data_IF_537863860783
#
_entry.id   IF_537863860783
#
_cell.length_a   1.000
_cell.length_b   1.000
_cell.length_c   1.000
_cell.angle_alpha   90.00
_cell.angle_beta   90.00
_cell.angle_gamma   90.00
#
_symmetry.space_group_name_H-M   'P 1'
#
loop_
_entity.id
_entity.type
_entity.pdbx_description
1 polymer ?
#
# COMPACT_ATOMS: atom_id res chain seq x y z
N UNK A 1 -36.05 20.13 13.06
CA UNK A 1 -34.68 19.37 13.36
C UNK A 1 -33.76 20.14 12.11
N UNK A 2 -32.80 21.01 12.88
CA UNK A 2 -31.59 21.77 12.14
C UNK A 2 -30.94 21.49 11.06
N UNK A 3 -31.62 21.82 9.41
CA UNK A 3 -30.19 21.82 8.44
C UNK A 3 -29.26 21.47 9.03
N UNK A 4 -28.77 20.61 8.90
CA UNK A 4 -27.13 19.77 8.60
C UNK A 4 -26.60 20.18 7.21
N UNK A 5 -25.48 21.48 8.16
CA UNK A 5 -25.30 22.10 7.08
C UNK A 5 -24.63 21.08 5.66
N UNK A 6 -24.97 21.65 4.50
CA UNK A 6 -24.51 20.64 3.42
C UNK A 6 -23.21 20.96 3.01
N UNK A 7 -22.16 20.51 2.87
CA UNK A 7 -21.04 20.47 2.97
C UNK A 7 -20.77 20.58 1.40
N UNK A 8 -19.55 21.08 0.46
CA UNK A 8 -19.50 21.33 -0.67
C UNK A 8 -18.73 20.08 -0.84
N UNK A 9 -17.82 19.35 -0.13
CA UNK A 9 -17.02 18.16 -0.50
C UNK A 9 -16.36 17.73 0.87
N UNK A 10 -16.52 16.33 0.90
CA UNK A 10 -16.11 15.72 2.07
C UNK A 10 -15.00 15.11 1.73
N UNK A 11 -13.71 14.92 2.16
CA UNK A 11 -12.68 14.12 2.30
C UNK A 11 -12.80 12.96 3.12
N UNK A 12 -12.51 11.99 2.96
CA UNK A 12 -12.82 10.69 3.66
C UNK A 12 -11.29 9.68 3.55
N UNK A 13 -10.84 9.97 4.99
CA UNK A 13 -9.11 9.52 5.22
C UNK A 13 -8.24 10.96 4.78
N UNK A 14 -7.59 11.27 6.50
CA UNK A 14 -6.48 11.98 6.55
C UNK A 14 -5.18 11.58 6.16
N UNK A 15 -4.63 10.45 5.46
CA UNK A 15 -3.20 9.56 5.09
C UNK A 15 -2.71 10.73 4.06
N UNK A 16 -2.11 10.82 3.07
CA UNK A 16 -1.41 11.51 2.32
C UNK A 16 -2.08 12.25 0.54
N UNK A 17 -3.06 10.57 0.70
CA UNK A 17 -3.99 10.79 -0.79
C UNK A 17 -5.01 12.17 0.31
N UNK A 18 -5.59 12.35 1.06
CA UNK A 18 -6.57 13.43 1.55
C UNK A 18 -6.70 14.50 1.99
N UNK A 19 -5.18 14.49 2.57
CA UNK A 19 -4.66 15.87 2.58
C UNK A 19 -3.99 16.57 1.72
N UNK A 20 -3.54 15.94 0.25
CA UNK A 20 -3.18 16.10 -0.82
C UNK A 20 -4.68 17.01 -1.53
N UNK A 21 -5.78 16.14 -1.24
CA UNK A 21 -6.94 16.71 -2.02
C UNK A 21 -7.37 17.81 -1.08
N UNK A 22 -7.54 17.95 0.29
CA UNK A 22 -7.70 18.83 0.83
C UNK A 22 -6.94 20.22 0.87
N UNK A 23 -5.37 19.86 0.39
CA UNK A 23 -4.84 21.07 -0.03
C UNK A 23 -5.22 21.95 -1.26
N UNK A 24 -5.26 20.51 -2.42
CA UNK A 24 -5.68 21.32 -3.44
C UNK A 24 -6.87 21.94 -3.45
N UNK A 25 -8.24 21.47 -3.54
CA UNK A 25 -9.03 21.95 -2.52
C UNK A 25 -9.10 23.34 -2.32
N UNK A 26 -8.46 23.50 -1.32
CA UNK A 26 -8.50 24.91 -0.37
C UNK A 26 -7.83 25.40 -1.16
N UNK A 27 -7.17 25.52 -1.80
CA UNK A 27 -6.07 26.26 -3.06
C UNK A 27 -6.85 26.59 -4.08
N UNK A 28 -7.92 26.15 -4.63
CA UNK A 28 -9.06 26.48 -5.53
C UNK A 28 -10.35 27.11 -4.77
N UNK A 29 -10.13 27.86 -3.43
CA UNK A 29 -10.93 28.55 -2.86
C UNK A 29 -12.56 27.51 -1.89
N UNK A 30 -11.93 26.04 -2.12
CA UNK A 30 -13.27 25.51 -1.78
C UNK A 30 -13.12 25.17 0.05
N UNK A 31 -13.96 24.83 0.79
CA UNK A 31 -13.44 24.30 2.06
C UNK A 31 -14.28 22.74 2.17
N UNK A 32 -12.84 21.78 2.19
CA UNK A 32 -13.21 20.54 3.01
C UNK A 32 -13.46 20.07 4.10
N UNK A 33 -14.53 19.45 4.29
CA UNK A 33 -14.75 18.95 5.29
C UNK A 33 -13.44 17.39 5.22
N UNK A 34 -12.54 17.32 6.13
CA UNK A 34 -11.48 16.25 6.40
C UNK A 34 -12.46 15.38 7.39
N UNK A 35 -12.42 14.33 7.05
CA UNK A 35 -12.42 13.39 8.17
C UNK A 35 -11.46 12.02 8.27
N UNK A 36 -10.58 12.04 9.78
CA UNK A 36 -10.11 10.71 9.87
C UNK A 36 -10.14 9.90 11.12
N UNK A 37 -10.08 8.74 10.63
CA UNK A 37 -10.56 7.62 12.14
C UNK A 37 -9.70 7.47 13.13
N UNK A 38 -8.12 7.72 12.73
CA UNK A 38 -6.96 8.60 13.74
C UNK A 38 -7.31 9.30 14.76
N UNK A 39 -6.97 9.26 16.02
CA UNK A 39 -6.48 10.41 16.98
C UNK A 39 -5.80 11.84 16.14
N UNK A 40 -5.06 11.11 15.10
CA UNK A 40 -3.73 12.27 14.69
C UNK A 40 -3.46 11.91 13.69
N UNK A 41 -3.55 13.17 12.86
CA UNK A 41 -2.81 13.06 11.10
C UNK A 41 -1.81 12.47 11.72
N UNK A 42 -0.80 11.63 10.52
CA UNK A 42 -0.16 10.66 10.33
C UNK A 42 0.28 9.37 10.94
N UNK A 43 -0.65 9.49 11.96
CA UNK A 43 -0.72 8.26 12.79
C UNK A 43 -1.06 6.94 12.09
N UNK A 44 -1.42 6.74 10.60
CA UNK A 44 -1.42 5.56 9.98
C UNK A 44 0.29 5.25 9.67
N UNK A 45 0.54 6.23 9.15
CA UNK A 45 2.52 6.65 9.04
C UNK A 45 3.17 5.58 10.15
N UNK A 46 2.67 6.42 11.36
CA UNK A 46 3.20 6.41 12.95
C UNK A 46 3.45 4.94 12.94
N UNK A 47 2.25 4.23 12.78
CA UNK A 47 2.42 2.82 12.86
C UNK A 47 2.76 2.02 12.18
N UNK A 48 3.68 2.50 11.58
CA UNK A 48 4.54 1.77 10.80
C UNK A 48 6.07 1.03 11.35
N UNK A 49 6.37 0.13 10.93
CA UNK A 49 7.65 -0.67 11.61
C UNK A 49 9.18 0.23 11.95
N UNK A 50 9.87 0.23 12.54
CA UNK A 50 11.30 0.64 13.11
C UNK A 50 11.83 0.67 11.86
N UNK A 51 12.61 2.26 11.52
CA UNK A 51 13.19 2.22 10.39
C UNK A 51 12.62 2.20 9.55
N UNK A 52 11.73 1.99 9.15
CA UNK A 52 11.10 2.16 7.47
C UNK A 52 11.01 3.52 7.17
N UNK A 53 11.55 3.07 5.56
CA UNK A 53 12.37 4.39 4.55
C UNK A 53 11.32 4.49 3.50
N UNK A 54 10.78 5.41 2.91
CA UNK A 54 10.45 5.49 1.78
C UNK A 54 11.58 4.93 0.69
N UNK A 55 10.49 3.88 -0.64
CA UNK A 55 11.16 3.33 -1.57
C UNK A 55 11.22 4.53 -2.96
N UNK A 56 10.73 5.51 -2.63
CA UNK A 56 10.57 7.05 -3.37
C UNK A 56 11.53 7.76 -2.86
N UNK A 57 12.12 8.42 -3.92
CA UNK A 57 12.97 9.77 -3.34
C UNK A 57 12.31 10.53 -2.75
N UNK A 58 12.98 11.40 -2.08
CA UNK A 58 12.54 12.65 -1.48
C UNK A 58 12.23 13.38 -2.80
N UNK A 59 12.08 13.83 -3.64
CA UNK A 59 11.73 14.53 -4.94
C UNK A 59 10.69 14.21 -5.58
N UNK A 60 10.55 12.83 -5.51
CA UNK A 60 9.20 12.01 -6.21
C UNK A 60 8.31 11.33 -5.49
N UNK A 61 8.44 12.08 -3.64
CA UNK A 61 7.65 11.65 -2.29
C UNK A 61 7.18 13.10 -2.65
N UNK A 62 7.12 14.05 -2.68
CA UNK A 62 6.88 15.60 -2.28
C UNK A 62 5.15 15.45 -2.77
N UNK A 63 4.31 16.12 -2.12
CA UNK A 63 2.84 16.27 -1.91
C UNK A 63 2.53 17.76 -2.29
N UNK A 64 1.25 18.06 -2.48
CA UNK A 64 1.34 19.19 -2.81
C UNK A 64 1.61 20.48 -1.85
N UNK A 65 1.97 21.64 -2.36
CA UNK A 65 2.65 22.31 -0.97
C UNK A 65 3.69 21.53 -0.16
N UNK A 66 4.07 20.44 -0.53
CA UNK A 66 4.74 20.22 1.20
C UNK A 66 6.32 18.71 0.25
N UNK A 67 7.17 19.60 0.46
CA UNK A 67 8.47 19.21 0.15
C UNK A 67 8.90 17.91 1.42
N UNK A 68 9.71 17.57 1.17
CA UNK A 68 10.65 16.75 2.29
C UNK A 68 11.68 18.44 2.27
N UNK A 69 12.15 18.21 3.60
CA UNK A 69 13.74 19.26 3.69
C UNK A 69 15.40 18.24 3.49
N UNK A 70 15.78 19.37 2.89
CA UNK A 70 17.01 17.94 2.49
C UNK A 70 18.01 17.70 3.69
N UNK A 71 17.55 17.50 4.78
CA UNK A 71 18.04 16.74 5.87
C UNK A 71 17.24 15.49 5.89
N UNK A 72 16.41 15.30 5.15
CA UNK A 72 15.53 14.17 5.27
C UNK A 72 16.12 12.61 4.57
N UNK A 73 17.59 12.78 4.45
CA UNK A 73 17.89 12.09 3.67
C UNK A 73 17.56 11.83 2.22
N UNK A 74 17.78 11.48 1.13
CA UNK A 74 17.36 10.98 -0.08
C UNK A 74 15.69 10.06 -0.03
N UNK A 75 16.31 9.09 0.84
CA UNK A 75 15.04 8.30 1.37
C UNK A 75 14.13 8.70 2.62
N UNK A 76 13.47 9.57 2.68
CA UNK A 76 12.67 9.95 3.60
C UNK A 76 12.26 8.67 4.86
N UNK A 77 13.08 8.79 5.79
CA UNK A 77 12.11 8.22 6.71
C UNK A 77 10.69 7.78 7.36
N UNK A 78 9.87 7.13 8.02
CA UNK A 78 8.93 7.47 8.96
C UNK A 78 7.92 8.17 9.15
N UNK A 79 9.61 8.79 10.16
CA UNK A 79 9.19 10.04 11.04
C UNK A 79 8.76 11.57 10.20
N UNK A 80 9.94 11.14 8.99
CA UNK A 80 10.35 12.30 8.17
C UNK A 80 8.87 12.52 7.19
N UNK A 81 7.65 11.38 7.15
CA UNK A 81 6.54 11.40 6.43
C UNK A 81 5.67 11.34 7.61
N UNK A 82 5.42 10.97 8.46
CA UNK A 82 4.51 11.67 10.14
C UNK A 82 4.56 13.33 10.00
N UNK A 83 6.10 13.76 10.16
CA UNK A 83 6.19 15.47 10.19
C UNK A 83 5.74 16.00 8.97
N UNK A 84 6.12 15.24 7.71
CA UNK A 84 4.94 16.74 6.35
C UNK A 84 3.72 16.14 6.37
N UNK A 85 3.14 15.10 6.97
CA UNK A 85 1.47 15.20 7.04
C UNK A 85 0.67 15.77 8.20
N UNK A 86 1.42 15.46 9.61
CA UNK A 86 1.35 16.46 10.40
C UNK A 86 1.21 18.26 10.24
N UNK A 87 2.31 18.80 8.93
CA UNK A 87 2.00 20.16 8.90
C UNK A 87 1.64 20.89 7.48
N UNK A 88 0.65 19.68 6.74
CA UNK A 88 -0.26 20.38 5.63
C UNK A 88 -1.67 20.63 6.46
N UNK A 89 -2.29 20.59 7.34
CA UNK A 89 -3.39 21.49 7.20
C UNK A 89 -3.06 22.60 8.00
N UNK A 90 -2.24 23.00 8.60
CA UNK A 90 -1.87 24.45 8.89
C UNK A 90 -1.22 25.17 7.42
N UNK A 91 -0.38 24.41 6.69
CA UNK A 91 0.12 24.78 5.53
C UNK A 91 -0.73 25.20 4.43
N UNK A 92 -2.04 24.47 4.56
CA UNK A 92 -2.72 24.49 3.50
C UNK A 92 -4.03 25.22 3.99
N UNK A 93 -4.49 25.66 4.63
CA UNK A 93 -5.39 26.68 5.46
C UNK A 93 -6.82 25.54 5.85
N UNK A 94 -6.67 24.77 6.39
CA UNK A 94 -7.94 23.32 6.24
C UNK A 94 -7.72 22.91 7.77
N UNK A 95 -8.71 21.73 8.41
CA UNK A 95 -8.81 21.40 9.43
C UNK A 95 -9.17 20.06 9.35
N UNK A 96 -8.81 19.01 10.37
CA UNK A 96 -8.95 17.40 10.00
C UNK A 96 -9.80 17.57 11.17
N UNK A 97 -11.09 16.63 10.85
CA UNK A 97 -11.74 15.97 11.95
C UNK A 97 -11.43 14.68 12.33
N UNK A 98 -10.40 14.30 13.65
CA UNK A 98 -10.20 13.23 14.46
C UNK A 98 -11.18 12.78 14.88
N UNK A 99 -10.76 11.38 14.83
CA UNK A 99 -11.81 10.08 15.64
C UNK A 99 -13.21 9.77 15.29
N UNK A 100 -13.11 10.25 13.76
CA UNK A 100 -14.22 9.67 12.93
C UNK A 100 -14.02 8.56 12.24
N UNK A 101 -14.26 7.44 12.51
CA UNK A 101 -14.50 6.33 11.72
C UNK A 101 -15.44 6.03 10.84
N UNK A 102 -15.42 6.35 9.09
CA UNK A 102 -16.78 6.17 8.64
C UNK A 102 -16.97 4.63 8.15
N UNK A 103 -18.60 4.31 8.39
CA UNK A 103 -18.83 3.22 8.50
C UNK A 103 -19.39 2.96 6.93
N UNK A 104 -20.21 3.60 6.51
CA UNK A 104 -20.37 4.03 4.70
C UNK A 104 -20.96 5.12 4.19
N UNK A 105 -20.71 5.28 2.88
CA UNK A 105 -20.77 6.41 2.03
C UNK A 105 -22.01 5.94 0.85
N UNK A 106 -22.86 6.69 0.86
CA UNK A 106 -24.32 6.36 0.02
C UNK A 106 -24.98 7.76 -1.00
N UNK A 107 -25.64 7.45 -2.07
CA UNK A 107 -25.89 8.77 -2.43
C UNK A 107 -27.44 8.69 -1.95
N UNK A 108 -28.25 9.98 -1.35
CA UNK A 108 -29.37 10.45 -1.97
C UNK A 108 -29.85 11.37 -2.99
N UNK A 109 -30.32 9.71 -3.87
CA UNK A 109 -30.92 10.63 -5.52
C UNK A 109 -32.08 11.66 -5.39
N UNK A 110 -32.96 11.70 -4.33
CA UNK A 110 -34.15 12.88 -4.55
C UNK A 110 -33.46 13.54 -3.81
N UNK A 111 -32.61 13.82 -3.26
CA UNK A 111 -31.99 15.25 -2.47
C UNK A 111 -30.57 15.33 -2.80
N UNK A 112 -30.11 14.87 -3.65
CA UNK A 112 -28.77 15.21 -4.90
C UNK A 112 -27.67 15.33 -3.91
N UNK A 113 -27.46 14.42 -3.24
CA UNK A 113 -26.61 14.60 -1.87
C UNK A 113 -25.90 13.52 -1.44
N UNK A 114 -24.65 13.26 -0.86
CA UNK A 114 -24.08 12.06 -0.36
C UNK A 114 -24.40 12.22 0.98
N UNK A 115 -24.80 11.04 1.38
CA UNK A 115 -24.87 10.57 2.95
C UNK A 115 -23.59 9.68 3.36
N UNK A 116 -23.25 10.18 4.13
CA UNK A 116 -21.85 9.83 5.24
C UNK A 116 -22.05 9.52 6.20
N UNK A 117 -21.74 8.01 6.88
CA UNK A 117 -22.32 7.72 7.95
C UNK A 117 -21.01 7.10 8.56
N UNK A 118 -20.80 7.64 9.90
CA UNK A 118 -19.83 7.16 10.90
C UNK A 118 -20.12 5.68 11.76
N UNK A 119 -19.25 5.27 12.31
CA UNK A 119 -19.58 3.73 13.01
C UNK A 119 -20.28 4.48 14.19
N UNK A 120 -19.91 5.39 14.80
CA UNK A 120 -21.31 6.50 15.87
C UNK A 120 -21.97 6.51 15.60
N UNK A 121 -22.66 6.60 14.63
CA UNK A 121 -23.72 6.97 13.90
C UNK A 121 -23.98 8.57 14.01
N UNK A 122 -22.90 9.52 13.52
CA UNK A 122 -22.88 10.90 13.22
C UNK A 122 -22.72 10.77 11.31
N UNK A 123 -23.95 11.52 11.22
CA UNK A 123 -24.72 11.59 9.87
C UNK A 123 -23.77 13.08 9.31
N UNK A 124 -23.06 13.26 8.13
CA UNK A 124 -22.27 14.26 7.22
C UNK A 124 -23.24 14.22 6.00
N UNK A 125 -23.56 15.12 5.39
CA UNK A 125 -24.20 15.18 3.80
C UNK A 125 -23.09 16.07 3.48
N UNK A 126 -23.17 15.96 2.09
CA UNK A 126 -22.11 16.71 1.57
C UNK A 126 -22.54 16.82 0.05
N UNK A 127 -22.31 17.51 -0.89
CA UNK A 127 -22.52 17.84 -2.69
C UNK A 127 -21.49 16.66 -3.24
N UNK A 128 -20.29 16.36 -2.63
CA UNK A 128 -19.26 15.91 -3.38
C UNK A 128 -18.46 15.08 -2.75
N UNK A 129 -17.44 14.15 -2.52
CA UNK A 129 -16.87 12.74 -1.59
C UNK A 129 -15.55 12.94 -2.44
N UNK A 130 -14.74 12.46 -2.11
CA UNK A 130 -13.37 12.52 -2.13
C UNK A 130 -13.00 10.88 -1.34
N UNK A 131 -12.48 9.82 -1.67
CA UNK A 131 -12.53 8.32 -1.19
C UNK A 131 -10.82 8.33 -1.24
N UNK A 132 -10.40 8.91 0.56
CA UNK A 132 -8.66 8.91 0.31
C UNK A 132 -8.53 7.83 1.80
N UNK A 133 -9.38 6.53 1.96
CA UNK A 133 -8.84 5.47 3.04
C UNK A 133 -7.87 5.05 2.12
N UNK A 134 -6.73 5.25 1.30
CA UNK A 134 -6.32 4.13 0.70
C UNK A 134 -6.53 2.63 0.29
N UNK A 135 -5.41 2.08 -0.56
CA UNK A 135 -6.03 0.56 -0.93
C UNK A 135 -5.23 -0.12 0.29
N UNK A 136 -4.36 -0.31 1.01
CA UNK A 136 -3.82 -1.23 2.01
C UNK A 136 -4.51 -0.93 3.08
N UNK A 137 -5.70 -1.20 3.10
CA UNK A 137 -6.77 -0.65 4.76
C UNK A 137 -6.32 -2.15 5.72
N UNK A 138 -7.37 -3.51 4.68
CA UNK A 138 -7.54 -4.53 5.49
C UNK A 138 -6.44 -5.66 5.50
N UNK A 139 -5.67 -5.79 6.52
CA UNK A 139 -4.91 -7.38 6.09
C UNK A 139 -5.56 -8.21 5.88
N UNK A 140 -4.50 -9.30 5.26
CA UNK A 140 -5.43 -10.36 4.87
C UNK A 140 -4.26 -11.41 5.59
N UNK A 141 -4.86 -12.18 6.11
CA UNK A 141 -4.15 -13.48 6.76
C UNK A 141 -5.24 -14.49 6.30
N UNK A 142 -4.40 -15.68 5.22
CA UNK A 142 -4.66 -16.49 4.34
C UNK A 142 -5.79 -17.50 5.49
N UNK A 143 -6.61 -18.12 5.51
CA UNK A 143 -7.11 -19.32 6.07
C UNK A 143 -5.99 -20.54 5.41
N UNK A 144 -5.33 -21.08 6.23
CA UNK A 144 -4.32 -22.36 5.82
C UNK A 144 -5.20 -23.53 6.22
N UNK A 145 -5.47 -24.86 5.73
CA UNK A 145 -5.60 -25.97 6.73
C UNK A 145 -5.16 -25.65 8.22
N UNK A 146 -5.74 -26.18 9.02
CA UNK A 146 -5.32 -26.40 10.58
C UNK A 146 -4.41 -25.03 11.18
N UNK A 147 -4.63 -23.85 10.37
CA UNK A 147 -4.07 -22.67 10.88
C UNK A 147 -4.89 -22.30 12.70
N UNK A 148 -5.79 -23.04 13.00
CA UNK A 148 -6.61 -22.76 14.20
C UNK A 148 -5.55 -23.37 15.41
N UNK A 149 -4.90 -24.44 14.78
CA UNK A 149 -4.27 -25.37 15.54
C UNK A 149 -3.10 -25.04 16.35
N UNK A 150 -2.12 -23.91 15.27
CA UNK A 150 -1.19 -23.52 15.63
C UNK A 150 -0.67 -22.80 17.39
N UNK A 151 -0.07 -22.80 17.80
CA UNK A 151 0.06 -22.59 19.24
C UNK A 151 0.90 -21.68 19.45
N UNK A 152 2.01 -21.50 18.09
CA UNK A 152 2.68 -20.25 17.98
C UNK A 152 1.95 -18.70 17.89
N UNK A 153 2.67 -17.90 17.66
CA UNK A 153 1.55 -16.15 17.49
C UNK A 153 1.72 -16.30 15.63
N UNK A 154 0.62 -15.63 15.37
CA UNK A 154 0.40 -15.70 14.08
C UNK A 154 -0.04 -14.07 14.14
N UNK A 155 1.12 -13.50 13.28
CA UNK A 155 0.58 -12.05 13.09
C UNK A 155 0.95 -11.78 11.64
N UNK A 156 -0.05 -10.76 10.75
CA UNK A 156 0.00 -9.96 9.63
C UNK A 156 1.46 -8.79 9.82
N UNK A 157 1.78 -8.56 8.72
CA UNK A 157 3.18 -7.53 8.58
C UNK A 157 2.68 -6.32 8.69
N UNK A 158 1.68 -5.72 9.12
CA UNK A 158 0.97 -4.11 9.31
C UNK A 158 1.39 -4.41 11.20
N UNK A 159 1.11 -5.58 11.72
CA UNK A 159 1.36 -5.80 12.96
C UNK A 159 2.66 -5.72 13.71
N UNK A 160 3.85 -5.90 12.69
CA UNK A 160 5.36 -6.10 12.96
C UNK A 160 5.30 -4.79 13.39
N UNK A 161 6.57 -4.36 14.24
CA UNK A 161 7.11 -3.36 14.92
C UNK A 161 8.13 -3.35 14.89
N UNK A 162 9.17 -4.11 15.62
CA UNK A 162 10.32 -4.00 15.94
C UNK A 162 11.27 -5.97 15.52
N UNK A 163 12.12 -6.04 14.98
CA UNK A 163 12.81 -7.50 14.89
C UNK A 163 13.34 -7.62 16.40
N UNK A 164 13.78 -6.92 17.06
CA UNK A 164 14.60 -7.49 18.28
C UNK A 164 13.28 -8.25 19.32
N UNK A 165 12.20 -7.73 18.88
CA UNK A 165 10.82 -8.75 19.88
C UNK A 165 11.13 -9.97 19.26
N UNK A 166 11.56 -10.51 18.72
CA UNK A 166 11.89 -11.64 17.97
C UNK A 166 13.15 -12.44 17.99
N UNK A 167 14.00 -11.60 19.02
CA UNK A 167 15.18 -12.51 19.09
C UNK A 167 14.94 -13.91 19.95
N UNK A 168 15.38 -14.82 19.26
CA UNK A 168 15.62 -16.00 19.81
C UNK A 168 14.92 -16.87 19.07
N UNK A 169 13.77 -16.34 18.28
CA UNK A 169 12.38 -17.00 17.87
C UNK A 169 13.16 -17.20 16.13
N UNK A 170 12.38 -18.56 15.59
CA UNK A 170 12.35 -19.14 14.44
C UNK A 170 10.99 -18.89 13.62
N UNK A 171 11.36 -17.42 13.19
CA UNK A 171 10.54 -16.79 12.17
C UNK A 171 10.06 -17.11 10.57
N UNK A 172 8.41 -17.46 10.39
CA UNK A 172 8.60 -18.20 9.14
C UNK A 172 7.72 -16.96 8.41
N UNK A 173 7.98 -16.10 7.72
CA UNK A 173 7.99 -14.55 6.80
C UNK A 173 6.91 -15.26 5.67
N UNK A 174 5.45 -14.99 5.43
CA UNK A 174 4.55 -15.69 4.63
C UNK A 174 4.83 -14.26 3.58
N UNK A 175 4.87 -14.63 2.09
CA UNK A 175 4.61 -13.91 0.65
C UNK A 175 5.64 -13.36 0.64
N UNK A 176 6.00 -12.83 -0.75
CA UNK A 176 7.06 -11.85 -1.75
C UNK A 176 6.79 -10.47 -1.70
N UNK A 177 6.18 -9.73 -0.82
CA UNK A 177 5.84 -8.28 -1.36
C UNK A 177 7.17 -7.80 -0.72
N UNK A 178 7.23 -6.22 -0.89
CA UNK A 178 8.08 -5.22 -0.31
C UNK A 178 8.33 -5.47 1.24
N UNK A 179 7.52 -5.38 1.86
CA UNK A 179 6.92 -5.60 3.62
C UNK A 179 7.36 -6.70 4.39
N UNK A 180 7.50 -7.99 3.43
CA UNK A 180 7.91 -9.08 3.44
C UNK A 180 9.52 -9.66 3.44
N UNK A 181 10.37 -8.93 2.38
CA UNK A 181 11.62 -8.74 2.21
C UNK A 181 11.78 -7.77 3.24
N UNK A 182 11.78 -7.08 3.68
CA UNK A 182 12.14 -5.76 4.63
C UNK A 182 12.02 -6.23 5.42
N UNK A 183 10.78 -7.45 6.07
CA UNK A 183 10.93 -7.54 7.66
C UNK A 183 11.95 -9.15 7.52
N UNK A 184 11.58 -9.46 7.08
CA UNK A 184 12.98 -11.16 6.51
C UNK A 184 14.31 -10.17 6.45
N UNK A 185 14.77 -9.41 6.36
CA UNK A 185 15.99 -8.70 6.44
C UNK A 185 16.40 -8.42 7.43
N UNK A 186 15.38 -7.54 8.36
CA UNK A 186 15.50 -7.17 9.52
C UNK A 186 15.69 -8.17 10.74
N UNK A 187 14.59 -9.20 10.76
CA UNK A 187 14.53 -10.50 11.25
C UNK A 187 16.08 -10.91 11.14
N UNK A 188 16.34 -11.43 10.13
CA UNK A 188 17.99 -11.99 9.48
C UNK A 188 19.26 -11.11 10.79
N UNK A 189 18.58 -10.46 11.46
CA UNK A 189 19.57 -9.72 12.42
C UNK A 189 19.76 -10.00 13.82
N UNK A 190 18.34 -10.72 14.43
CA UNK A 190 18.09 -10.80 15.47
C UNK A 190 17.43 -11.98 15.69
N UNK A 191 16.50 -13.05 15.09
CA UNK A 191 16.10 -13.84 15.06
C UNK A 191 17.21 -15.07 15.27
N UNK A 192 16.38 -16.21 15.67
CA UNK A 192 17.53 -17.58 15.36
C UNK A 192 17.47 -18.36 14.12
N UNK A 193 16.55 -18.20 13.28
CA UNK A 193 16.06 -18.48 11.85
C UNK A 193 15.47 -17.58 11.32
N UNK A 194 15.28 -17.10 9.51
CA UNK A 194 14.14 -16.85 9.10
C UNK A 194 13.94 -17.86 7.68
N UNK A 195 12.59 -18.00 7.81
CA UNK A 195 12.30 -18.82 6.69
C UNK A 195 11.43 -18.03 5.66
N UNK A 196 11.06 -18.03 4.83
CA UNK A 196 10.85 -16.91 3.45
C UNK A 196 9.68 -18.48 2.65
N UNK A 197 8.29 -18.39 2.66
CA UNK A 197 7.55 -18.36 1.57
C UNK A 197 6.89 -17.57 0.70
N UNK A 198 7.25 -18.49 -0.33
CA UNK A 198 6.95 -17.64 -1.38
C UNK A 198 6.16 -18.96 -2.53
N UNK A 199 5.10 -17.80 -2.97
CA UNK A 199 3.96 -18.67 -4.00
C UNK A 199 4.08 -18.34 -5.02
N UNK A 200 4.82 -16.97 -5.71
CA UNK A 200 4.85 -16.27 -6.90
C UNK A 200 6.14 -15.94 -6.83
N UNK A 201 7.39 -16.42 -7.57
CA UNK A 201 8.23 -15.22 -7.59
C UNK A 201 8.47 -13.71 -7.75
N UNK A 202 8.77 -13.01 -6.90
CA UNK A 202 8.94 -11.74 -7.15
C UNK A 202 9.87 -10.99 -8.43
N UNK A 203 9.11 -10.14 -8.58
CA UNK A 203 10.03 -9.37 -9.72
C UNK A 203 11.22 -8.44 -8.28
N UNK A 204 12.25 -8.36 -8.76
CA UNK A 204 13.36 -7.66 -8.03
C UNK A 204 14.45 -7.01 -8.81
N UNK A 205 14.09 -5.35 -8.23
CA UNK A 205 14.94 -4.55 -9.18
C UNK A 205 15.59 -3.55 -8.09
N UNK A 206 16.75 -2.84 -8.69
CA UNK A 206 17.57 -2.03 -8.10
C UNK A 206 16.63 -0.83 -7.50
N UNK A 207 17.34 -0.44 -6.18
CA UNK A 207 16.27 0.83 -5.57
C UNK A 207 16.81 2.30 -6.41
N UNK A 208 17.78 2.09 -6.84
CA UNK A 208 18.30 3.21 -7.76
C UNK A 208 19.66 2.75 -8.63
N UNK A 209 20.20 3.33 -9.95
CA UNK A 209 21.39 3.33 -10.74
C UNK A 209 22.13 4.21 -10.43
N UNK A 210 23.22 4.47 -10.22
CA UNK A 210 24.15 5.26 -10.06
C UNK A 210 23.72 6.50 -9.80
N UNK A 211 22.73 5.96 -8.49
CA UNK A 211 22.42 6.78 -7.66
C UNK A 211 21.15 7.89 -8.17
N UNK A 212 20.31 7.20 -9.12
CA UNK A 212 18.92 7.77 -9.76
C UNK A 212 18.32 6.90 -9.15
N UNK A 213 16.83 7.34 -8.51
CA UNK A 213 15.95 6.70 -8.40
C UNK A 213 15.70 6.14 -9.20
N UNK A 214 15.06 4.77 -9.33
CA UNK A 214 14.71 3.66 -10.32
C UNK A 214 13.07 4.16 -10.46
N UNK A 215 12.46 5.23 -9.63
CA UNK A 215 11.19 5.92 -10.00
C UNK A 215 11.40 6.86 -10.79
N UNK A 216 12.25 7.05 -10.76
CA UNK A 216 12.37 8.51 -11.82
C UNK A 216 12.77 7.45 -13.32
N UNK A 217 12.79 6.42 -13.54
CA UNK A 217 12.90 5.68 -14.88
C UNK A 217 11.58 5.60 -15.13
N UNK A 218 10.33 5.02 -14.00
CA UNK A 218 9.47 5.23 -14.28
C UNK A 218 8.61 6.22 -14.59
N UNK A 219 8.75 7.69 -14.36
CA UNK A 219 8.48 8.51 -14.69
C UNK A 219 8.67 8.81 -15.87
N UNK A 220 10.04 8.69 -16.36
CA UNK A 220 10.27 8.96 -17.71
C UNK A 220 9.76 7.99 -19.15
N UNK A 221 9.47 6.40 -18.37
CA UNK A 221 9.22 5.55 -19.26
C UNK A 221 7.68 5.57 -19.60
N UNK A 222 7.05 5.92 -19.09
CA UNK A 222 5.65 6.33 -18.81
C UNK A 222 4.82 6.37 -20.39
N UNK A 223 5.99 6.96 -21.10
CA UNK A 223 5.20 7.16 -22.73
C UNK A 223 5.81 6.27 -23.56
N UNK A 224 6.78 5.26 -23.20
CA UNK A 224 6.95 3.92 -23.87
C UNK A 224 6.46 3.16 -23.91
N UNK A 225 6.40 2.54 -25.33
CA UNK A 225 5.55 1.01 -25.05
C UNK A 225 6.07 0.27 -24.48
N UNK A 226 5.17 -0.39 -23.71
CA UNK A 226 5.72 -1.53 -22.44
C UNK A 226 6.60 -2.71 -22.58
N UNK A 227 6.79 -3.55 -23.72
CA UNK A 227 7.18 -4.39 -24.31
C UNK A 227 9.12 -3.62 -24.34
N UNK A 228 9.10 -2.23 -24.61
CA UNK A 228 10.32 -1.97 -24.01
C UNK A 228 10.86 -1.66 -23.05
N UNK A 229 10.25 -1.38 -22.24
CA UNK A 229 10.23 -1.01 -20.58
C UNK A 229 10.48 -2.38 -19.75
N UNK A 230 9.56 -3.39 -20.14
CA UNK A 230 10.15 -4.45 -19.75
C UNK A 230 11.42 -5.16 -20.21
N UNK A 231 11.60 -5.21 -21.50
CA UNK A 231 12.96 -5.42 -21.95
C UNK A 231 14.20 -4.38 -20.95
N UNK A 232 14.07 -3.44 -21.09
CA UNK A 232 14.76 -3.08 -20.17
C UNK A 232 15.29 -3.17 -18.76
N UNK A 233 13.83 -3.12 -17.95
CA UNK A 233 13.87 -3.70 -16.64
C UNK A 233 14.13 -5.07 -16.60
N UNK A 234 14.13 -6.39 -17.37
CA UNK A 234 14.46 -7.26 -17.54
C UNK A 234 15.95 -7.43 -17.78
N UNK A 235 16.36 -6.87 -18.47
CA UNK A 235 17.97 -6.36 -18.64
C UNK A 235 18.92 -5.86 -17.31
N UNK A 236 18.06 -4.86 -16.62
CA UNK A 236 18.69 -4.19 -15.26
C UNK A 236 18.58 -5.62 -14.52
N UNK A 237 17.41 -6.66 -14.16
CA UNK A 237 17.21 -7.36 -12.96
C UNK A 237 18.58 -8.45 -13.27
N UNK A 238 18.69 -9.05 -14.81
CA UNK A 238 19.73 -10.16 -14.83
C UNK A 238 21.07 -9.48 -14.84
N UNK A 239 21.52 -8.19 -14.75
CA UNK A 239 22.75 -7.39 -14.47
C UNK A 239 23.05 -7.10 -12.94
N UNK A 240 22.10 -6.63 -12.90
CA UNK A 240 22.08 -6.19 -11.06
C UNK A 240 21.50 -6.64 -10.20
N UNK A 241 20.62 -7.44 -10.25
CA UNK A 241 20.35 -8.93 -9.65
C UNK A 241 20.75 -10.00 -9.52
N UNK A 242 20.79 -10.70 -10.99
CA UNK A 242 21.51 -12.49 -11.36
C UNK A 242 20.36 -12.90 -11.09
N UNK A 243 20.76 -14.24 -10.89
CA UNK A 243 19.80 -15.91 -11.10
C UNK A 243 19.86 -15.71 -9.06
N UNK A 244 18.77 -16.13 -8.59
CA UNK A 244 18.71 -16.59 -7.39
C UNK A 244 18.00 -18.07 -7.28
N UNK A 245 18.39 -18.55 -8.28
CA UNK A 245 17.61 -20.19 -8.27
C UNK A 245 18.29 -21.17 -7.40
N UNK A 246 19.76 -21.20 -7.68
CA UNK A 246 20.59 -21.98 -6.49
C UNK A 246 20.65 -21.21 -5.27
N UNK A 247 19.38 -20.29 -4.66
CA UNK A 247 19.44 -19.76 -3.19
C UNK A 247 17.89 -20.63 -3.06
N UNK A 248 16.82 -21.30 -3.85
CA UNK A 248 15.73 -21.31 -3.72
C UNK A 248 14.84 -20.35 -4.44
N UNK A 249 15.25 -19.13 -4.84
CA UNK A 249 14.07 -17.95 -5.58
C UNK A 249 14.65 -17.70 -7.07
N UNK A 250 13.41 -18.79 -7.56
CA UNK A 250 13.55 -18.82 -9.01
C UNK A 250 13.46 -17.18 -9.71
N UNK A 251 13.41 -16.78 -10.89
CA UNK A 251 13.55 -16.05 -11.43
C UNK A 251 12.02 -15.92 -11.82
N UNK A 252 10.65 -14.86 -12.12
CA UNK A 252 9.37 -14.95 -12.15
C UNK A 252 9.81 -15.34 -13.88
N UNK A 253 8.82 -15.85 -14.22
CA UNK A 253 8.47 -16.58 -16.13
C UNK A 253 7.46 -15.34 -17.06
N UNK A 254 6.93 -14.06 -15.68
CA UNK A 254 6.33 -13.36 -16.65
C UNK A 254 7.17 -11.85 -16.76
N UNK A 255 6.55 -11.26 -17.61
CA UNK A 255 7.48 -9.80 -17.88
C UNK A 255 6.74 -8.73 -16.49
N UNK A 256 7.21 -7.56 -15.93
CA UNK A 256 7.25 -7.51 -15.21
C UNK A 256 5.59 -6.31 -15.67
N UNK A 257 5.22 -5.88 -16.68
CA UNK A 257 3.93 -5.42 -16.99
C UNK A 257 3.50 -5.97 -16.53
N UNK A 258 2.83 -7.44 -16.98
CA UNK A 258 1.65 -8.20 -17.35
C UNK A 258 1.78 -8.59 -15.38
N UNK A 259 2.87 -9.43 -14.75
CA UNK A 259 2.66 -9.45 -13.05
C UNK A 259 1.87 -8.28 -12.78
N UNK A 260 2.38 -7.06 -12.45
CA UNK A 260 1.82 -6.18 -12.23
C UNK A 260 0.39 -6.19 -12.54
N UNK A 261 0.08 -6.05 -13.34
CA UNK A 261 -1.57 -5.78 -14.01
C UNK A 261 -2.57 -7.06 -13.36
N UNK A 262 -1.66 -8.15 -12.89
CA UNK A 262 -2.30 -9.28 -12.20
C UNK A 262 -2.79 -9.05 -10.99
N UNK A 263 -1.39 -8.88 -10.32
CA UNK A 263 -0.85 -8.79 -9.22
C UNK A 263 -1.10 -7.48 -8.30
N UNK A 264 -0.71 -6.41 -8.96
CA UNK A 264 -0.78 -5.52 -8.40
C UNK A 264 0.53 -4.86 -7.34
N UNK A 265 1.33 -5.82 -7.43
CA UNK A 265 2.34 -5.74 -6.46
C UNK A 265 3.44 -5.41 -7.59
N UNK A 266 4.18 -4.31 -6.73
CA UNK A 266 5.70 -3.44 -7.62
C UNK A 266 6.77 -4.17 -7.30
N UNK A 267 7.70 -4.19 -7.78
CA UNK A 267 9.45 -4.44 -7.38
C UNK A 267 9.67 -4.73 -6.02
N UNK A 268 10.56 -5.53 -5.50
CA UNK A 268 11.23 -5.90 -4.52
C UNK A 268 12.17 -4.60 -4.92
N UNK A 269 12.39 -3.43 -4.17
CA UNK A 269 13.33 -2.46 -4.30
C UNK A 269 14.55 -2.83 -3.02
N UNK A 270 14.61 -3.46 -2.35
CA UNK A 270 15.03 -3.36 -1.26
C UNK A 270 16.85 -4.30 -1.25
N UNK A 271 17.84 -4.22 -1.41
CA UNK A 271 18.73 -4.61 -1.74
C UNK A 271 19.45 -5.84 -0.99
N UNK A 272 19.37 -5.53 0.90
CA UNK A 272 19.76 -6.13 1.80
C UNK A 272 18.88 -7.73 1.79
N UNK A 273 18.00 -7.71 1.60
CA UNK A 273 17.36 -8.65 1.00
C UNK A 273 17.84 -9.83 0.24
N UNK A 274 18.26 -9.35 -0.81
CA UNK A 274 19.14 -9.97 -1.84
C UNK A 274 19.89 -10.66 -1.15
N UNK A 275 21.32 -10.25 -0.27
CA UNK A 275 22.67 -10.46 0.04
C UNK A 275 22.52 -11.27 1.16
N UNK A 276 20.91 -11.13 1.87
CA UNK A 276 20.77 -12.11 3.00
C UNK A 276 20.17 -13.38 2.49
N UNK A 277 19.55 -13.58 1.28
CA UNK A 277 18.95 -14.71 0.72
C UNK A 277 20.81 -15.26 0.44
N UNK A 278 21.13 -14.52 -0.70
CA UNK A 278 22.96 -15.47 -0.95
C UNK A 278 23.55 -15.80 -0.09
N UNK A 279 23.82 -15.09 1.43
CA UNK A 279 23.98 -15.51 2.63
C UNK A 279 23.40 -16.55 3.13
N UNK A 280 22.24 -17.28 2.81
CA UNK A 280 21.56 -18.42 3.46
C UNK A 280 21.00 -17.91 4.67
N UNK A 281 20.97 -16.37 5.37
CA UNK A 281 20.49 -16.09 6.44
C UNK A 281 18.57 -15.77 6.48
N UNK A 282 18.64 -16.06 5.34
CA UNK A 282 16.70 -16.29 4.97
C UNK A 282 16.89 -17.76 4.11
N UNK A 283 16.27 -18.32 4.30
CA UNK A 283 15.71 -19.78 3.45
C UNK A 283 14.44 -19.62 2.59
N UNK A 284 14.48 -19.56 1.47
CA UNK A 284 13.72 -19.46 0.92
C UNK A 284 12.99 -21.01 0.56
N UNK A 285 11.52 -21.14 0.72
CA UNK A 285 10.89 -22.48 0.55
C UNK A 285 9.35 -21.82 0.02
N UNK A 286 8.49 -23.10 -0.62
CA UNK A 286 7.26 -22.94 -1.23
C UNK A 286 6.55 -22.62 -0.44
N UNK A 287 4.82 -23.00 -0.69
CA UNK A 287 3.36 -22.56 -0.06
C UNK A 287 3.89 -23.68 1.29
N UNK A 288 2.52 -22.46 2.27
CA UNK A 288 2.51 -23.64 3.06
C UNK A 288 1.14 -24.79 2.67
N UNK A 289 1.25 -25.78 2.97
CA UNK A 289 -0.01 -26.74 2.71
C UNK A 289 -0.85 -27.07 4.06
N UNK A 290 -0.25 -27.28 5.22
CA UNK A 290 -0.59 -27.50 6.66
C UNK A 290 -0.05 -27.35 7.90
N UNK A 291 -0.57 -26.66 8.84
CA UNK A 291 -0.29 -26.69 9.89
C UNK A 291 -1.23 -27.52 10.93
N UNK A 292 -0.60 -27.84 12.12
CA UNK A 292 -0.69 -28.80 12.91
C UNK A 292 0.14 -28.27 14.23
N UNK A 293 -0.44 -27.86 15.12
CA UNK A 293 0.49 -27.44 16.34
C UNK A 293 1.58 -26.58 15.70
N UNK A 294 2.92 -27.03 16.69
CA UNK A 294 3.96 -25.93 15.86
C UNK A 294 4.59 -26.25 14.53
N UNK A 295 3.93 -27.98 13.75
CA UNK A 295 4.56 -28.24 12.80
C UNK A 295 3.53 -27.75 11.77
N UNK A 296 4.48 -26.75 10.72
CA UNK A 296 4.43 -25.99 9.47
C UNK A 296 4.86 -27.10 8.32
N UNK A 297 3.94 -27.74 7.74
CA UNK A 297 4.30 -28.63 6.59
C UNK A 297 4.17 -27.65 5.18
N UNK A 298 5.23 -27.60 4.35
CA UNK A 298 5.17 -26.39 3.14
C UNK A 298 6.28 -27.25 2.45
N UNK A 299 5.90 -26.54 0.99
CA UNK A 299 6.42 -27.14 -0.21
C UNK A 299 8.00 -26.62 0.21
N UNK A 300 9.34 -27.69 -0.29
CA UNK A 300 10.65 -27.60 -0.54
C UNK A 300 10.87 -26.40 -1.18
N UNK A 301 10.65 -26.10 -2.55
CA UNK A 301 11.26 -25.48 -3.34
C UNK A 301 10.14 -24.50 -3.89
N UNK A 302 10.32 -23.65 -4.56
CA UNK A 302 9.16 -22.62 -4.91
C UNK A 302 8.82 -23.25 -5.95
N UNK A 303 7.62 -24.22 -6.23
CA UNK A 303 7.47 -24.54 -7.71
C UNK A 303 6.27 -23.64 -8.28
N UNK A 304 6.21 -23.77 -9.21
CA UNK A 304 5.21 -23.14 -9.91
C UNK A 304 3.85 -24.07 -10.64
N UNK A 305 3.83 -25.32 -10.48
CA UNK A 305 3.07 -26.54 -10.58
C UNK A 305 2.52 -26.82 -9.24
N UNK A 306 1.26 -26.48 -8.70
CA UNK A 306 0.94 -26.76 -7.28
C UNK A 306 0.56 -28.53 -7.19
N UNK A 307 1.04 -29.25 -7.52
CA UNK A 307 0.78 -30.81 -7.72
C UNK A 307 1.63 -31.87 -7.14
N UNK A 308 3.18 -30.98 -7.49
CA UNK A 308 3.56 -32.28 -7.22
C UNK A 308 5.45 -31.73 -6.60
N UNK A 309 5.44 -31.26 -5.70
CA UNK A 309 6.75 -30.88 -4.67
C UNK A 309 7.43 -31.53 -3.83
N UNK A 310 7.77 -31.96 -3.56
CA UNK A 310 8.44 -32.64 -1.83
C UNK A 310 7.96 -31.48 -0.53
N UNK A 311 7.15 -32.10 0.07
CA UNK A 311 7.68 -31.01 1.58
C UNK A 311 8.20 -31.53 2.43
N UNK A 312 8.15 -30.24 3.40
CA UNK A 312 9.02 -30.62 4.80
C UNK A 312 8.38 -29.75 5.36
N UNK A 313 8.99 -30.05 6.56
CA UNK A 313 7.92 -29.94 8.17
C UNK A 313 9.11 -28.55 8.62
N UNK A 314 8.55 -27.93 8.70
CA UNK A 314 9.31 -26.52 9.87
C UNK A 314 8.93 -26.38 11.02
N UNK A 315 9.18 -25.71 11.97
CA UNK A 315 8.58 -25.64 13.70
C UNK A 315 8.93 -23.63 13.98
N UNK A 316 7.94 -23.16 12.97
CA UNK A 316 8.34 -21.54 13.63
C UNK A 316 7.67 -21.46 14.75
N UNK A 317 7.84 -20.63 15.67
CA UNK A 317 7.76 -19.47 16.63
C UNK A 317 6.52 -19.13 16.46
N UNK A 318 6.64 -18.18 15.51
CA UNK A 318 6.30 -17.33 14.93
C UNK A 318 5.99 -16.77 13.57
N UNK A 319 4.56 -16.85 12.94
CA UNK A 319 4.23 -16.56 11.19
C UNK A 319 4.37 -15.06 11.11
N UNK A 320 4.80 -14.58 9.96
CA UNK A 320 4.74 -13.31 9.99
C UNK A 320 3.90 -13.23 8.30
N UNK A 321 2.60 -13.26 8.02
CA UNK A 321 2.14 -12.98 7.21
C UNK A 321 2.50 -11.32 6.64
N UNK A 322 2.99 -11.74 5.50
CA UNK A 322 2.95 -10.25 4.28
C UNK A 322 1.99 -10.78 3.31
N UNK A 323 0.93 -10.54 3.50
CA UNK A 323 0.30 -11.38 2.51
C UNK A 323 -1.05 -10.22 1.41
N UNK A 324 -0.58 -9.27 2.09
CA UNK A 324 -1.34 -7.97 1.46
C UNK A 324 -2.51 -7.62 2.41
N UNK A 325 -2.99 -6.91 1.55
CA UNK A 325 -4.36 -6.23 2.33
C UNK A 325 -5.60 -6.06 1.13
N UNK A 326 -6.85 -6.14 1.77
CA UNK A 326 -7.91 -5.67 0.47
C UNK A 326 -8.26 -4.27 1.27
N UNK A 327 -8.47 -3.68 0.08
CA UNK A 327 -9.26 -2.16 0.28
C UNK A 327 -10.63 -1.67 1.14
N UNK A 328 -11.51 -2.81 0.76
CA UNK A 328 -12.87 -2.72 2.27
C UNK A 328 -13.63 -1.49 1.22
N UNK A 329 -13.57 -1.39 -0.07
CA UNK A 329 -14.68 -0.18 -0.71
C UNK A 329 -15.82 -1.01 -0.89
N UNK A 330 -16.31 -2.17 -1.06
CA UNK A 330 -17.29 -2.93 -0.80
C UNK A 330 -18.52 -2.67 0.20
N UNK A 331 -17.98 -2.55 1.55
CA UNK A 331 -18.38 -2.47 2.79
C UNK A 331 -18.55 -0.96 2.93
N UNK A 332 -17.52 0.09 2.42
CA UNK A 332 -17.79 1.28 2.81
C UNK A 332 -18.29 2.38 1.42
N UNK A 333 -18.62 1.35 0.22
CA UNK A 333 -19.60 3.02 -0.61
C UNK A 333 -20.47 1.37 -1.74
N UNK A 334 -22.13 2.52 -0.54
CA UNK A 334 -23.17 2.10 -1.37
C UNK A 334 -23.61 2.15 -2.27
N UNK A 335 -22.69 1.86 -3.56
CA UNK A 335 -22.78 2.40 -5.16
C UNK A 335 -22.58 0.62 -5.86
N UNK A 336 -23.76 0.05 -5.98
CA UNK A 336 -23.80 -1.08 -7.20
C UNK A 336 -22.56 -0.87 -8.54
N UNK A 337 -21.95 -1.98 -8.33
CA UNK A 337 -21.31 -1.57 -9.52
C UNK A 337 -19.65 -1.03 -9.50
N UNK A 338 -19.52 -0.23 -8.37
CA UNK A 338 -18.59 0.71 -8.75
C UNK A 338 -17.18 0.08 -8.12
N UNK A 339 -16.87 -1.09 -7.61
CA UNK A 339 -15.93 -1.97 -7.61
C UNK A 339 -15.73 -3.22 -8.67
N UNK A 340 -14.70 -3.87 -8.73
CA UNK A 340 -14.66 -4.70 -9.28
C UNK A 340 -14.44 -6.19 -8.61
N UNK A 341 -13.83 -7.00 -8.92
CA UNK A 341 -13.91 -8.28 -8.31
C UNK A 341 -13.24 -8.71 -6.54
N UNK A 342 -12.11 -7.65 -7.11
CA UNK A 342 -10.94 -7.47 -6.43
C UNK A 342 -11.22 -6.68 -4.97
N UNK A 343 -12.24 -5.64 -4.96
CA UNK A 343 -12.89 -4.88 -4.75
C UNK A 343 -12.23 -3.31 -4.54
N UNK A 344 -11.42 -3.46 -5.84
CA UNK A 344 -10.43 -2.25 -6.81
C UNK A 344 -11.81 -1.11 -7.03
N UNK A 345 -11.39 0.15 -7.16
CA UNK A 345 -12.96 0.70 -7.75
C UNK A 345 -11.89 0.80 -9.35
N UNK A 346 -13.27 0.56 -9.88
CA UNK A 346 -13.41 0.98 -11.56
C UNK A 346 -13.14 2.28 -12.08
N UNK A 347 -12.72 3.29 -11.18
CA UNK A 347 -12.80 4.77 -11.89
C UNK A 347 -11.50 5.04 -10.81
N UNK A 348 -10.75 5.76 -11.37
CA UNK A 348 -9.69 6.70 -10.19
C UNK A 348 -9.54 7.83 -10.86
N UNK A 349 -9.06 8.67 -9.48
CA UNK A 349 -8.62 10.32 -10.27
C UNK A 349 -9.95 11.37 -10.82
N UNK A 350 -9.83 11.86 -11.31
CA UNK A 350 -11.26 12.89 -12.51
C UNK A 350 -11.94 11.86 -12.79
N UNK A 351 -12.25 10.66 -13.04
CA UNK A 351 -12.73 9.72 -13.98
C UNK A 351 -14.36 9.69 -12.96
N UNK A 352 -15.06 9.52 -13.78
CA UNK A 352 -16.66 9.57 -12.96
C UNK A 352 -17.31 7.79 -13.31
N UNK A 353 -18.32 7.69 -12.15
CA UNK A 353 -18.94 6.61 -12.37
C UNK A 353 -20.55 7.14 -12.29
N UNK A 354 -21.07 6.20 -13.76
CA UNK A 354 -22.40 7.03 -14.00
C UNK A 354 -23.76 7.50 -12.47
N UNK A 355 -23.41 6.39 -11.78
CA UNK A 355 -24.52 6.15 -10.57
C UNK A 355 -23.86 6.69 -9.68
N UNK A 356 -22.58 7.54 -9.63
CA UNK A 356 -22.33 7.94 -8.47
C UNK A 356 -21.34 9.43 -9.02
N UNK A 357 -22.35 10.41 -8.98
CA UNK A 357 -21.54 12.09 -9.20
C UNK A 357 -21.11 12.55 -7.98
N UNK A 358 -19.65 13.04 -8.70
CA UNK A 358 -18.92 13.87 -8.12
C UNK A 358 -18.33 12.71 -6.46
N UNK A 359 -18.43 11.48 -7.14
CA UNK A 359 -17.57 10.91 -6.34
C UNK A 359 -16.57 10.51 -6.67
N UNK A 360 -15.03 10.75 -6.15
CA UNK A 360 -13.86 10.39 -6.82
C UNK A 360 -12.65 9.74 -5.48
N UNK A 361 -11.56 9.08 -5.92
CA UNK A 361 -10.75 7.97 -5.57
C UNK A 361 -9.47 8.76 -5.30
N UNK A 362 -9.05 8.71 -4.92
CA UNK A 362 -7.86 9.41 -4.78
C UNK A 362 -6.50 8.11 -4.11
N UNK A 363 -5.15 7.99 -4.80
CA UNK A 363 -4.43 7.21 -4.45
C UNK A 363 -4.60 5.61 -4.32
N UNK A 364 -5.19 5.10 -5.37
CA UNK A 364 -6.00 3.87 -5.36
C UNK A 364 -4.79 2.97 -6.88
N UNK A 365 -4.13 4.12 -7.13
CA UNK A 365 -2.58 3.30 -8.31
C UNK A 365 -0.95 3.12 -7.79
N UNK A 366 -0.91 1.85 -7.80
CA UNK A 366 0.69 2.20 -7.08
C UNK A 366 1.76 1.69 -8.21
N UNK A 367 1.76 2.74 -9.32
CA UNK A 367 2.92 2.68 -10.44
C UNK A 367 4.40 2.34 -9.79
N UNK A 368 5.12 2.46 -10.90
CA UNK A 368 6.43 2.55 -10.70
C UNK A 368 6.67 4.06 -10.73
N UNK A 369 5.99 4.76 -11.17
CA UNK A 369 6.35 6.18 -10.90
C UNK A 369 5.89 6.97 -9.29
N UNK A 370 5.73 5.58 -8.60
CA UNK A 370 5.92 6.35 -7.36
C UNK A 370 4.46 6.69 -7.05
N UNK A 371 3.50 6.54 -5.43
CA UNK A 371 2.10 6.32 -5.43
C UNK A 371 2.10 7.76 -4.92
N UNK A 372 3.29 8.98 -4.45
CA UNK A 372 2.83 9.54 -3.58
C UNK A 372 3.00 10.45 -5.10
N UNK A 373 4.00 10.36 -5.81
CA UNK A 373 3.83 11.37 -7.07
C UNK A 373 2.74 11.00 -7.74
N UNK A 374 1.98 9.98 -7.70
CA UNK A 374 0.18 10.12 -8.17
C UNK A 374 -0.49 10.54 -7.80
N UNK A 375 -0.67 10.54 -6.72
CA UNK A 375 -1.48 11.37 -5.48
C UNK A 375 -1.42 12.57 -5.70
N UNK A 376 -0.14 13.23 -5.82
CA UNK A 376 0.20 14.98 -6.46
C UNK A 376 -0.29 15.39 -7.34
N UNK A 377 -0.40 14.64 -8.54
CA UNK A 377 -1.09 14.80 -9.44
C UNK A 377 -2.46 14.73 -9.54
N UNK A 378 -3.07 13.68 -9.26
CA UNK A 378 -4.40 12.96 -8.77
C UNK A 378 -5.34 14.42 -7.90
N UNK A 379 -4.99 14.43 -7.11
CA UNK A 379 -5.16 15.58 -5.99
C UNK A 379 -5.66 16.55 -6.77
N UNK A 380 -4.78 17.23 -7.77
CA UNK A 380 -4.87 18.86 -8.69
C UNK A 380 -6.30 18.44 -9.47
N UNK A 381 -5.75 17.52 -9.91
CA UNK A 381 -7.22 17.04 -11.08
C UNK A 381 -8.36 16.50 -10.49
N UNK A 382 -8.79 16.29 -9.47
CA UNK A 382 -9.51 16.17 -8.88
C UNK A 382 -10.64 17.37 -8.44
N UNK A 383 -9.18 18.53 -7.66
CA UNK A 383 -9.95 20.09 -6.62
C UNK A 383 -10.50 20.61 -8.23
N UNK A 384 -9.78 20.48 -9.21
CA UNK A 384 -9.99 21.24 -10.55
C UNK A 384 -11.49 20.95 -11.34
N UNK A 385 -11.61 19.55 -11.14
CA UNK A 385 -12.68 19.08 -11.49
C UNK A 385 -13.74 19.52 -10.55
N UNK A 386 -13.65 19.60 -9.42
CA UNK A 386 -14.91 19.59 -8.21
C UNK A 386 -14.87 21.41 -8.68
N UNK A 387 -14.21 22.11 -8.48
CA UNK A 387 -14.01 23.71 -8.30
C UNK A 387 -15.01 23.74 -9.51
N UNK A 388 -15.21 23.18 -10.67
CA UNK A 388 -15.83 23.52 -12.12
C UNK A 388 -17.49 23.26 -11.54
N UNK A 389 -17.19 21.63 -11.43
CA UNK A 389 -18.70 20.91 -11.00
C UNK A 389 -19.48 21.70 -9.90
N UNK A 390 -18.87 22.43 -8.94
CA UNK A 390 -19.08 23.14 -7.85
C UNK A 390 -19.74 24.79 -8.11
N UNK A 391 -19.19 24.91 -9.57
CA UNK A 391 -19.88 26.40 -9.46
C UNK A 391 -18.61 28.02 -9.01
N UNK A 392 -17.59 27.47 -8.15
CA UNK A 392 -16.64 27.87 -7.32
C UNK A 392 -15.81 28.81 -8.49
N UNK A 393 -16.35 29.87 -8.64
CA UNK A 393 -15.38 31.39 -9.36
C UNK A 393 -13.77 31.72 -8.72
#
# INVERSE_FOLDING_TARGET
>A
MNTSDIHDVTVVGAGPSGLSAAFELTRLGLTPLVLERTLAVGDVWRHHYDGLRLNSGRYYSALPGSKFPLSASSWPSRDAVVSLLESMPERGGFSVQTGVEIKNVSYDRERNVWQIISTDNQQFESRAVVIAVGANRIPVIPEWEGKNTFTGEIIHSSQFKNAQDYAGKHVLVVGSGNSSAEIASRLAKHATSVTMSVRTPPQILPKSIYGIPLIGIGVWTRRLPMALVDSLLGFLRRTMIGDLSAYGLPSPTMPMSKQYAINNVVPILYRPFIDDVRAGRIKIVGTIQKISDKAVEIFSTVTTSQNNGTTRTIHPDVIVAGTGFRTGFPELIQVPGITDEKGRPKVTSDQEFPDAPRLYFIGQVNPLSGQLNEIRQEAGKIAQKLSKQLEVK
#
